data_IF_080587689029
#
_entry.id   IF_080587689029
#
_cell.length_a   1.000
_cell.length_b   1.000
_cell.length_c   1.000
_cell.angle_alpha   90.00
_cell.angle_beta   90.00
_cell.angle_gamma   90.00
#
_symmetry.space_group_name_H-M   'P 1'
#
loop_
_entity.id
_entity.type
_entity.pdbx_description
1 polymer ?
#
# COMPACT_ATOMS: atom_id res chain seq x y z
N UNK A 1 25.25 -1.22 4.28
CA UNK A 1 24.71 -1.87 5.04
C UNK A 1 23.77 -1.36 5.68
N UNK A 2 22.62 -1.53 6.06
CA UNK A 2 21.58 -1.23 6.99
C UNK A 2 21.93 -1.71 8.38
N UNK A 3 22.25 -0.83 9.35
CA UNK A 3 22.44 -0.52 10.86
C UNK A 3 21.23 -2.05 11.42
N UNK A 4 21.20 -3.03 12.20
CA UNK A 4 20.26 -3.46 12.75
C UNK A 4 19.55 -2.56 13.54
N UNK A 5 19.88 -1.23 14.02
CA UNK A 5 19.56 -0.66 14.79
C UNK A 5 18.45 0.49 13.93
N UNK A 6 19.20 1.06 13.25
CA UNK A 6 18.06 1.51 11.80
C UNK A 6 17.37 1.12 11.18
N UNK A 7 17.24 -0.89 11.14
CA UNK A 7 15.95 -1.21 10.67
C UNK A 7 15.34 -1.34 11.89
N UNK A 8 15.41 -1.67 13.12
CA UNK A 8 14.18 -1.85 14.52
C UNK A 8 14.12 0.04 14.51
N UNK A 9 14.68 1.20 14.34
CA UNK A 9 14.17 2.53 14.33
C UNK A 9 12.94 2.68 13.25
N UNK A 10 13.16 2.05 11.88
CA UNK A 10 12.21 1.96 10.97
C UNK A 10 10.55 1.34 11.22
N UNK A 11 11.25 0.06 11.86
CA UNK A 11 9.43 -0.91 11.98
C UNK A 11 8.89 -0.08 13.40
N UNK A 12 9.95 0.48 14.38
CA UNK A 12 8.93 1.38 15.41
C UNK A 12 8.28 2.65 14.86
N UNK A 13 8.79 3.22 13.73
CA UNK A 13 8.17 4.29 13.18
C UNK A 13 7.21 3.70 12.20
N UNK A 14 7.29 2.53 11.55
CA UNK A 14 5.88 2.45 10.56
C UNK A 14 4.52 1.84 11.89
N UNK A 15 5.13 0.97 12.82
CA UNK A 15 4.16 0.39 13.83
C UNK A 15 3.49 1.25 14.59
N UNK A 16 4.49 2.89 14.89
CA UNK A 16 3.85 3.66 15.11
C UNK A 16 2.62 4.41 14.51
N UNK A 17 2.65 4.50 13.04
CA UNK A 17 1.95 4.68 12.09
C UNK A 17 0.77 4.00 11.94
N UNK A 18 0.68 2.59 12.55
CA UNK A 18 -0.45 1.87 12.14
C UNK A 18 -0.11 0.63 11.10
N UNK A 19 1.04 0.46 10.86
CA UNK A 19 1.44 -0.55 10.34
C UNK A 19 1.20 -2.11 10.87
N UNK A 20 0.88 -3.18 10.84
CA UNK A 20 0.35 -4.33 11.58
C UNK A 20 0.95 -5.83 10.78
N UNK A 21 1.79 -5.24 9.76
CA UNK A 21 2.44 -6.52 9.20
C UNK A 21 3.68 -6.21 8.26
N UNK A 22 5.22 -6.77 8.73
CA UNK A 22 5.66 -6.32 7.00
C UNK A 22 5.47 -6.55 5.81
N UNK A 23 4.30 -7.12 5.77
CA UNK A 23 4.00 -7.34 4.28
C UNK A 23 2.94 -6.20 3.69
N UNK A 24 2.41 -5.74 4.59
CA UNK A 24 1.85 -4.44 4.72
C UNK A 24 3.38 -3.17 4.65
N UNK A 25 4.22 -3.11 5.21
CA UNK A 25 4.82 -2.08 5.07
C UNK A 25 6.22 -2.32 3.63
N UNK A 26 6.16 -3.46 3.26
CA UNK A 26 6.52 -4.06 1.85
C UNK A 26 5.63 -3.63 0.81
N UNK A 27 4.51 -3.52 1.11
CA UNK A 27 3.78 -3.49 0.05
C UNK A 27 3.44 -1.41 -0.27
N UNK A 28 3.46 -1.33 0.89
CA UNK A 28 3.42 0.59 1.29
C UNK A 28 4.92 1.12 0.18
N UNK A 29 5.77 0.48 0.60
CA UNK A 29 7.53 1.12 -0.21
C UNK A 29 7.11 0.66 -1.51
N UNK A 30 6.32 -0.51 -1.74
CA UNK A 30 6.69 -0.89 -3.65
C UNK A 30 5.72 0.08 -3.88
N UNK A 31 4.83 0.55 -3.54
CA UNK A 31 3.62 1.87 -3.58
C UNK A 31 4.39 3.14 -3.87
N UNK A 32 5.45 3.27 -3.53
CA UNK A 32 6.42 4.60 -3.21
C UNK A 32 7.28 5.02 -3.93
N UNK A 33 8.40 3.48 -4.35
CA UNK A 33 8.87 3.28 -5.11
C UNK A 33 8.58 3.22 -6.46
N UNK A 34 7.44 2.72 -7.04
CA UNK A 34 6.45 3.06 -8.14
C UNK A 34 6.09 4.24 -8.14
N UNK A 35 5.81 4.91 -7.55
CA UNK A 35 5.12 6.66 -7.10
C UNK A 35 3.78 6.17 -7.80
N UNK A 36 3.25 5.28 -8.64
CA UNK A 36 1.65 5.16 -9.09
C UNK A 36 2.33 3.80 -10.19
N UNK A 37 1.03 2.81 -9.01
CA UNK A 37 0.57 1.70 -9.69
C UNK A 37 -0.63 1.31 -8.94
N UNK A 38 -0.85 -0.20 -9.33
CA UNK A 38 -1.95 -1.15 -9.27
C UNK A 38 -1.54 -2.52 -8.34
N UNK A 39 -3.15 -3.20 -8.06
CA UNK A 39 -2.74 -4.05 -7.35
C UNK A 39 -2.78 -5.33 -8.22
N UNK A 40 -2.68 -5.24 -9.41
CA UNK A 40 -2.33 -6.31 -10.92
C UNK A 40 -0.94 -6.36 -10.82
N UNK A 41 -0.21 -5.04 -10.93
CA UNK A 41 1.11 -4.52 -11.40
C UNK A 41 1.88 -5.44 -10.03
N UNK A 42 1.43 -4.49 -8.96
CA UNK A 42 2.12 -5.51 -7.57
C UNK A 42 2.00 -6.64 -7.18
N UNK A 43 1.03 -7.43 -7.70
CA UNK A 43 0.83 -9.28 -7.83
C UNK A 43 1.65 -9.67 -9.02
N UNK A 44 1.81 -9.01 -9.75
CA UNK A 44 2.82 -9.80 -11.37
C UNK A 44 1.74 -10.30 -11.86
N UNK A 45 0.61 -9.90 -11.84
CA UNK A 45 -0.47 -10.50 -12.67
C UNK A 45 -1.25 -9.72 -13.72
N UNK A 46 -2.13 -10.44 -14.97
CA UNK A 46 -2.73 -10.08 -15.52
C UNK A 46 -4.19 -10.17 -15.36
N UNK A 47 -4.16 -10.94 -14.50
CA UNK A 47 -6.05 -11.38 -13.74
C UNK A 47 -6.49 -11.20 -12.50
N UNK A 48 -7.90 -10.19 -12.93
CA UNK A 48 -8.46 -9.81 -11.54
C UNK A 48 -8.56 -10.68 -10.69
N UNK A 49 -9.03 -12.20 -11.01
CA UNK A 49 -9.55 -13.27 -10.83
C UNK A 49 -8.19 -14.05 -9.42
N UNK A 50 -6.88 -13.29 -9.69
CA UNK A 50 -5.65 -14.04 -9.23
C UNK A 50 -5.54 -14.15 -7.73
N UNK A 51 -5.39 -15.00 -7.12
CA UNK A 51 -5.33 -15.09 -5.63
C UNK A 51 -4.34 -14.46 -4.99
N UNK A 52 -3.33 -14.13 -5.48
CA UNK A 52 -2.30 -13.27 -5.33
C UNK A 52 -2.82 -11.36 -5.22
N UNK A 53 -3.56 -11.27 -6.71
CA UNK A 53 -4.32 -9.91 -6.62
C UNK A 53 -5.00 -9.82 -5.50
N UNK A 54 -5.87 -11.04 -5.07
CA UNK A 54 -6.88 -10.48 -4.06
C UNK A 54 -6.34 -10.53 -3.07
N UNK A 55 -5.14 -11.57 -2.24
CA UNK A 55 -4.45 -11.15 -0.98
C UNK A 55 -3.60 -9.97 -0.87
N UNK A 56 -3.42 -9.59 -1.41
CA UNK A 56 -2.29 -8.41 -1.61
C UNK A 56 -3.46 -6.76 -1.71
N UNK A 57 -5.06 -6.58 -2.46
CA UNK A 57 -5.57 -6.14 -2.07
C UNK A 57 -6.28 -6.18 -0.80
N UNK A 58 -6.63 -7.56 -0.27
CA UNK A 58 -6.69 -7.37 1.17
C UNK A 58 -5.70 -6.79 2.62
N UNK A 59 -4.59 -7.06 1.92
CA UNK A 59 -3.13 -6.22 2.46
C UNK A 59 -3.31 -5.11 2.69
N UNK A 60 -3.93 -4.13 1.59
CA UNK A 60 -3.60 -2.83 0.99
C UNK A 60 -4.93 -2.43 1.60
N UNK A 61 -5.91 -3.00 1.77
CA UNK A 61 -7.21 -2.19 2.09
C UNK A 61 -7.16 -1.64 3.43
N UNK A 62 -6.57 -2.00 4.53
CA UNK A 62 -6.13 -1.42 5.68
C UNK A 62 -5.60 0.08 5.85
N UNK A 63 -4.96 0.25 4.15
CA UNK A 63 -3.77 1.44 3.95
C UNK A 63 -4.60 2.69 3.34
N UNK A 64 -5.68 2.37 3.19
CA UNK A 64 -6.66 2.86 2.07
C UNK A 64 -7.13 4.37 2.86
N UNK A 65 -6.94 5.59 2.11
CA UNK A 65 -7.49 6.55 2.88
C UNK A 65 -9.22 6.45 2.36
N UNK A 66 -10.24 6.79 3.62
CA UNK A 66 -11.86 6.62 3.64
C UNK A 66 -12.06 5.34 3.32
N UNK A 67 -10.97 4.18 3.47
CA UNK A 67 -12.00 2.80 3.28
C UNK A 67 -12.05 2.45 5.20
N UNK A 68 -13.41 1.68 5.12
CA UNK A 68 -14.08 1.34 5.84
C UNK A 68 -13.15 -0.24 6.13
N UNK A 69 -12.47 -0.40 7.41
CA UNK A 69 -12.20 -1.98 7.51
C UNK A 69 -12.78 -3.10 8.06
N UNK A 70 -14.00 -2.38 8.55
CA UNK A 70 -15.30 -2.89 9.69
C UNK A 70 -16.14 -2.32 9.72
N UNK A 71 -16.80 -2.48 8.64
CA UNK A 71 -18.76 -1.98 8.87
C UNK A 71 -18.98 -1.71 10.24
N UNK A 72 -18.87 -2.57 11.02
CA UNK A 72 -19.78 -3.01 12.59
C UNK A 72 -19.20 -1.76 13.34
N UNK A 73 -17.93 -1.62 13.29
CA UNK A 73 -17.05 -0.59 14.24
C UNK A 73 -16.98 0.52 13.58
N UNK A 74 -16.80 1.16 12.35
CA UNK A 74 -16.58 2.10 11.87
C UNK A 74 -14.88 2.21 11.63
N UNK A 75 -14.23 1.06 11.80
CA UNK A 75 -12.02 1.75 12.17
C UNK A 75 -12.65 1.71 10.38
N UNK A 76 -11.84 3.22 10.24
CA UNK A 76 -11.40 3.74 9.28
C UNK A 76 -9.99 2.77 8.95
N UNK A 77 -8.85 2.99 7.54
CA UNK A 77 -8.07 2.72 6.95
C UNK A 77 -6.97 3.73 7.52
N UNK A 78 -5.46 3.50 7.93
CA UNK A 78 -5.19 4.46 8.21
C UNK A 78 -4.77 5.55 7.27
N UNK A 79 -4.91 5.28 6.05
CA UNK A 79 -5.03 6.77 5.43
C UNK A 79 -3.67 7.21 4.92
N UNK A 80 -2.32 6.09 4.37
CA UNK A 80 -1.24 6.11 3.83
C UNK A 80 -1.18 6.19 2.24
N UNK A 81 -2.12 5.09 1.89
CA UNK A 81 -2.70 5.07 -0.10
C UNK A 81 -3.74 5.77 -0.14
N UNK A 82 -3.81 6.15 -1.05
CA UNK A 82 -4.97 6.69 -2.04
C UNK A 82 -5.18 5.75 -3.53
N UNK A 83 -6.47 5.10 -3.07
CA UNK A 83 -6.91 4.43 -4.46
C UNK A 83 -7.91 5.44 -5.07
N UNK A 84 -7.64 5.49 -6.37
CA UNK A 84 -8.32 6.38 -7.59
C UNK A 84 -8.80 5.07 -8.54
N UNK A 85 -10.11 5.62 -9.23
CA UNK A 85 -10.05 4.83 -10.55
C UNK A 85 -9.50 5.17 -11.32
N UNK A 86 -8.50 4.15 -12.15
CA UNK A 86 -8.11 4.32 -13.28
C UNK A 86 -8.95 4.97 -14.91
N UNK A 87 -7.73 4.79 -15.54
CA UNK A 87 -8.53 5.12 -16.88
C UNK A 87 -8.55 3.80 -17.65
N UNK A 88 -7.44 2.73 -17.40
CA UNK A 88 -7.48 1.57 -17.57
C UNK A 88 -8.20 0.03 -17.29
N UNK A 89 -9.44 -0.23 -18.38
CA UNK A 89 -10.19 -1.21 -17.61
C UNK A 89 -9.31 -2.28 -17.55
N UNK A 90 -10.00 -3.56 -16.06
CA UNK A 90 -9.64 -4.80 -15.49
C UNK A 90 -9.37 -5.39 -16.70
N UNK A 91 -8.43 -5.89 -16.85
CA UNK A 91 -8.29 -7.50 -17.92
C UNK A 91 -9.26 -8.56 -17.69
N UNK A 92 -10.91 -8.87 -17.97
CA UNK A 92 -11.43 -9.61 -18.36
C UNK A 92 -12.81 -8.55 -17.54
N UNK A 93 -13.05 -7.43 -17.19
CA UNK A 93 -13.81 -6.54 -16.63
C UNK A 93 -14.30 -5.09 -17.48
N UNK A 94 -15.41 -4.45 -17.05
CA UNK A 94 -15.44 -3.26 -17.14
C UNK A 94 -15.22 -1.84 -16.47
N UNK A 95 -15.09 -2.52 -15.21
CA UNK A 95 -14.40 -1.34 -14.22
C UNK A 95 -13.15 -1.36 -14.26
N UNK A 96 -12.43 0.01 -14.08
CA UNK A 96 -11.28 0.78 -14.33
C UNK A 96 -10.17 0.02 -12.97
N UNK A 97 -9.43 -0.28 -13.57
CA UNK A 97 -8.17 -0.78 -12.51
C UNK A 97 -7.74 0.50 -11.73
N UNK A 98 -8.07 0.48 -10.73
CA UNK A 98 -7.63 0.98 -9.40
C UNK A 98 -6.26 1.34 -8.99
N UNK A 99 -6.00 3.00 -9.66
CA UNK A 99 -4.01 3.27 -9.31
C UNK A 99 -3.96 3.71 -7.63
N UNK A 100 -3.06 3.31 -7.38
CA UNK A 100 -2.58 3.27 -5.94
C UNK A 100 -1.61 4.10 -6.38
N UNK A 101 -1.57 5.19 -5.17
CA UNK A 101 -0.47 6.25 -4.79
C UNK A 101 -0.55 6.74 -3.55
N UNK A 102 0.58 6.98 -3.41
CA UNK A 102 0.79 7.73 -1.35
C UNK A 102 0.11 8.72 -1.20
N UNK A 103 -0.54 9.20 -0.18
CA UNK A 103 -1.32 9.98 0.66
C UNK A 103 0.10 10.91 0.81
N UNK A 104 -0.14 12.05 1.16
CA UNK A 104 0.33 13.27 1.86
C UNK A 104 1.10 12.80 2.98
N UNK A 105 0.11 12.17 3.75
CA UNK A 105 0.46 11.26 5.06
C UNK A 105 1.52 9.98 4.97
N UNK A 106 1.66 9.26 3.70
CA UNK A 106 2.18 8.02 3.41
C UNK A 106 3.54 8.82 3.07
N UNK A 107 3.84 9.51 2.38
CA UNK A 107 4.36 10.61 1.63
C UNK A 107 5.93 10.84 3.29
N UNK A 108 4.90 11.30 4.06
CA UNK A 108 5.50 12.04 5.67
C UNK A 108 6.25 10.76 5.86
N UNK A 109 5.48 9.66 6.43
CA UNK A 109 6.07 8.51 6.35
C UNK A 109 6.95 7.62 6.20
N UNK A 110 7.12 7.53 4.83
CA UNK A 110 8.26 6.79 3.81
C UNK A 110 9.54 8.17 4.35
N UNK A 111 9.47 9.62 4.05
CA UNK A 111 10.21 10.73 4.98
C UNK A 111 11.27 10.23 5.79
N UNK A 112 9.74 9.53 6.65
CA UNK A 112 10.51 9.87 8.23
C UNK A 112 10.98 8.24 8.43
N UNK A 113 10.78 7.07 7.53
CA UNK A 113 11.71 6.21 7.69
C UNK A 113 12.81 6.31 7.25
N UNK A 114 13.93 7.16 6.67
CA UNK A 114 14.97 7.69 6.07
C UNK A 114 15.40 6.73 4.69
N UNK A 115 13.90 5.94 4.27
CA UNK A 115 14.68 4.63 3.30
C UNK A 115 14.60 5.91 1.69
N UNK A 116 16.02 5.28 1.22
CA UNK A 116 16.18 5.74 -0.18
C UNK A 116 15.19 5.11 -1.09
N UNK A 117 14.78 5.59 -1.75
CA UNK A 117 13.17 4.57 -2.84
C UNK A 117 14.06 4.71 -3.83
N UNK A 118 15.19 5.98 -4.38
CA UNK A 118 15.94 5.88 -5.82
C UNK A 118 17.14 4.57 -5.95
N UNK A 119 16.74 3.96 -5.86
CA UNK A 119 18.21 2.35 -5.78
C UNK A 119 17.67 2.38 -7.43
#
# INVERSE_FOLDING_TARGET
MINAQDLINSLAIAYKAGIRSPEQLRLLLEVARAGETDVLTLAGSKMSTDTEAKRIASILRPLYEGYRVKASTGQMGIGLIRSTPGITTKPGGTRPLNTLRLTPKGKRLIKRLGIDLDG
#
